data_IF_447292992739
#
_entry.id   IF_447292992739
#
_cell.length_a   1.000
_cell.length_b   1.000
_cell.length_c   1.000
_cell.angle_alpha   90.00
_cell.angle_beta   90.00
_cell.angle_gamma   90.00
#
_symmetry.space_group_name_H-M   'P 1'
#
loop_
_entity.id
_entity.type
_entity.pdbx_description
1 polymer ?
#
# COMPACT_ATOMS: atom_id res chain seq x y z
N UNK A 1 61.00 -17.36 -35.26
CA UNK A 1 61.28 -15.70 -35.27
C UNK A 1 60.85 -14.70 -36.46
N UNK A 2 60.13 -13.78 -36.52
CA UNK A 2 60.36 -12.49 -35.11
C UNK A 2 59.06 -12.32 -34.68
N UNK A 3 58.58 -11.53 -33.78
CA UNK A 3 57.83 -10.87 -33.05
C UNK A 3 57.38 -9.46 -33.51
N UNK A 4 56.44 -8.42 -33.62
CA UNK A 4 56.43 -7.24 -33.16
C UNK A 4 55.45 -7.01 -32.28
N UNK A 5 55.65 -7.09 -31.15
CA UNK A 5 55.76 -5.52 -30.43
C UNK A 5 55.07 -4.45 -30.60
N UNK A 6 54.07 -4.64 -29.36
CA UNK A 6 53.59 -3.73 -29.01
C UNK A 6 54.64 -2.19 -28.34
N UNK A 7 55.08 -1.42 -29.43
CA UNK A 7 56.30 -0.45 -28.52
C UNK A 7 55.33 0.73 -28.47
N UNK A 8 54.63 0.86 -27.39
CA UNK A 8 54.52 2.27 -26.40
C UNK A 8 55.85 3.04 -26.23
N UNK A 9 56.63 3.79 -27.46
CA UNK A 9 57.93 3.97 -26.86
C UNK A 9 57.56 5.56 -27.82
N UNK A 10 58.20 6.60 -26.94
CA UNK A 10 58.03 7.49 -27.42
C UNK A 10 59.53 7.56 -28.21
N UNK A 11 59.17 7.92 -30.18
CA UNK A 11 60.20 7.93 -31.07
C UNK A 11 60.04 9.09 -32.15
N UNK A 12 60.74 10.24 -31.75
CA UNK A 12 60.37 11.29 -32.64
C UNK A 12 61.48 10.62 -34.16
N UNK A 13 60.36 10.21 -35.09
CA UNK A 13 61.19 9.41 -36.96
C UNK A 13 61.04 10.80 -37.53
N UNK A 14 61.58 11.95 -37.52
CA UNK A 14 61.63 13.00 -38.64
C UNK A 14 60.83 12.54 -39.81
N UNK A 15 59.92 13.15 -40.28
CA UNK A 15 58.84 13.04 -41.19
C UNK A 15 59.78 13.55 -42.64
N UNK A 16 59.89 13.14 -43.32
CA UNK A 16 60.20 13.07 -44.97
C UNK A 16 59.61 14.69 -44.94
N UNK A 17 60.16 15.94 -45.35
CA UNK A 17 59.55 17.07 -45.70
C UNK A 17 58.71 17.12 -46.92
N UNK A 18 57.48 17.66 -47.01
CA UNK A 18 56.35 17.50 -48.08
C UNK A 18 55.17 16.28 -48.19
N UNK A 19 55.07 15.41 -47.56
CA UNK A 19 53.63 14.64 -47.24
C UNK A 19 52.59 14.86 -46.78
N UNK A 20 51.81 15.01 -46.97
CA UNK A 20 49.96 15.67 -46.54
C UNK A 20 49.78 14.57 -45.75
N UNK A 21 49.88 14.49 -44.45
CA UNK A 21 49.21 13.21 -43.07
C UNK A 21 48.52 12.92 -43.64
N UNK A 22 47.77 11.64 -43.90
CA UNK A 22 46.56 11.24 -44.46
C UNK A 22 45.66 11.45 -42.99
N UNK A 23 44.29 11.46 -43.40
CA UNK A 23 43.51 12.23 -42.24
C UNK A 23 43.06 11.03 -40.91
N UNK A 24 43.09 11.31 -39.92
CA UNK A 24 43.35 10.54 -38.92
C UNK A 24 41.84 9.91 -38.87
N UNK A 25 41.58 8.78 -38.54
CA UNK A 25 40.99 7.98 -38.87
C UNK A 25 40.11 8.48 -37.31
N UNK A 26 38.70 9.47 -37.52
CA UNK A 26 38.23 9.55 -36.52
C UNK A 26 37.18 8.59 -35.95
N UNK A 27 38.02 7.69 -34.74
CA UNK A 27 37.12 7.10 -34.03
C UNK A 27 36.06 7.49 -33.09
N UNK A 28 34.67 7.41 -33.69
CA UNK A 28 33.91 7.80 -32.30
C UNK A 28 33.57 6.59 -31.92
N UNK A 29 33.38 6.25 -30.36
CA UNK A 29 32.31 5.57 -29.82
C UNK A 29 31.45 5.61 -29.82
N UNK A 30 30.83 4.65 -30.62
CA UNK A 30 29.18 5.03 -30.36
C UNK A 30 28.68 3.98 -29.02
N UNK A 31 28.33 4.35 -28.43
CA UNK A 31 27.92 3.73 -27.16
C UNK A 31 26.42 3.08 -27.96
N UNK A 32 25.88 2.07 -28.16
CA UNK A 32 24.03 1.80 -29.06
C UNK A 32 23.67 1.77 -27.20
N UNK A 33 23.37 2.87 -26.71
CA UNK A 33 22.26 2.48 -26.05
C UNK A 33 21.03 1.54 -26.85
N UNK A 34 20.35 0.43 -25.80
CA UNK A 34 19.51 -0.17 -26.18
C UNK A 34 17.88 0.22 -25.50
N UNK A 35 17.28 0.62 -26.23
CA UNK A 35 16.38 0.69 -26.62
C UNK A 35 15.42 -0.05 -27.12
N UNK A 36 14.68 -1.01 -26.36
CA UNK A 36 14.04 -2.21 -26.44
C UNK A 36 14.17 -3.82 -27.28
N UNK A 37 13.76 -5.18 -26.29
CA UNK A 37 14.76 -6.34 -27.07
C UNK A 37 14.19 -6.32 -28.51
N UNK A 38 12.77 -5.81 -29.03
CA UNK A 38 12.65 -5.96 -30.59
C UNK A 38 13.38 -5.33 -31.46
N UNK A 39 13.72 -4.15 -31.32
CA UNK A 39 14.98 -3.51 -32.10
C UNK A 39 16.22 -4.11 -32.44
N UNK A 40 16.69 -4.42 -31.02
CA UNK A 40 17.68 -5.53 -30.80
C UNK A 40 17.78 -6.69 -31.38
N UNK A 41 16.90 -7.29 -31.28
CA UNK A 41 16.90 -9.00 -32.54
C UNK A 41 16.52 -8.58 -34.13
N UNK A 42 15.72 -6.94 -34.31
CA UNK A 42 15.57 -7.10 -36.03
C UNK A 42 17.06 -6.56 -36.28
N UNK A 43 17.46 -5.70 -35.59
CA UNK A 43 19.27 -4.92 -36.06
C UNK A 43 20.12 -6.31 -35.91
N UNK A 44 19.84 -7.17 -34.82
CA UNK A 44 21.53 -8.29 -35.05
C UNK A 44 20.84 -8.83 -36.33
N UNK A 45 19.21 -9.30 -37.26
CA UNK A 45 19.33 -10.16 -38.03
C UNK A 45 19.83 -8.93 -39.35
N UNK A 46 19.16 -7.54 -39.52
CA UNK A 46 19.61 -6.72 -40.43
C UNK A 46 21.47 -6.91 -40.50
N UNK A 47 22.40 -6.70 -39.24
CA UNK A 47 23.49 -6.49 -39.32
C UNK A 47 24.16 -8.18 -39.87
N UNK A 48 23.11 -9.28 -39.45
CA UNK A 48 23.75 -10.60 -40.11
C UNK A 48 24.12 -10.40 -41.50
N UNK A 49 22.59 -9.28 -42.60
CA UNK A 49 22.41 -9.71 -43.63
C UNK A 49 23.35 -8.94 -44.19
N UNK A 50 24.25 -7.70 -43.54
CA UNK A 50 24.61 -7.01 -44.39
C UNK A 50 26.24 -6.86 -43.78
N UNK A 51 26.71 -7.75 -43.33
CA UNK A 51 27.92 -8.02 -42.81
C UNK A 51 28.60 -8.77 -44.15
N UNK A 52 29.82 -8.32 -44.63
CA UNK A 52 30.10 -8.89 -45.56
C UNK A 52 31.10 -10.18 -45.01
N UNK A 53 31.41 -11.49 -45.75
CA UNK A 53 32.21 -12.15 -45.43
C UNK A 53 33.50 -11.81 -45.85
N UNK A 54 34.41 -11.45 -44.95
CA UNK A 54 35.49 -11.24 -44.90
C UNK A 54 36.57 -12.35 -45.59
N UNK A 55 37.10 -12.43 -46.72
CA UNK A 55 37.50 -13.65 -47.27
C UNK A 55 39.62 -13.17 -46.66
N UNK A 56 39.71 -13.86 -45.85
CA UNK A 56 41.43 -14.11 -45.54
C UNK A 56 41.70 -14.52 -46.93
N UNK A 57 42.97 -13.38 -47.01
CA UNK A 57 44.12 -14.47 -48.06
C UNK A 57 44.51 -15.52 -47.63
N UNK A 58 44.94 -16.69 -48.41
CA UNK A 58 45.35 -17.93 -48.00
C UNK A 58 46.80 -17.90 -47.54
N UNK A 59 47.80 -16.61 -47.87
CA UNK A 59 49.07 -16.41 -46.72
C UNK A 59 49.01 -16.34 -45.49
N UNK A 60 48.03 -15.87 -45.03
CA UNK A 60 47.40 -16.01 -43.39
C UNK A 60 46.04 -17.17 -43.16
N UNK A 61 45.97 -18.23 -44.16
CA UNK A 61 44.58 -18.67 -44.04
C UNK A 61 45.05 -19.82 -43.01
N UNK A 62 44.30 -20.48 -42.16
CA UNK A 62 44.43 -21.80 -41.37
C UNK A 62 43.06 -22.64 -41.25
N UNK A 63 41.94 -22.12 -41.79
CA UNK A 63 40.30 -22.52 -41.85
C UNK A 63 39.85 -21.11 -41.54
N UNK A 64 38.44 -21.21 -41.81
CA UNK A 64 37.62 -20.09 -41.61
C UNK A 64 37.53 -19.40 -40.58
N UNK A 65 38.31 -17.87 -40.02
CA UNK A 65 38.41 -17.32 -39.27
C UNK A 65 37.63 -16.05 -39.32
N UNK A 66 36.49 -16.08 -38.38
CA UNK A 66 35.36 -15.02 -38.11
C UNK A 66 37.09 -14.02 -37.23
N UNK A 67 36.42 -13.04 -37.74
CA UNK A 67 37.60 -11.64 -36.62
C UNK A 67 37.04 -12.01 -35.50
N UNK A 68 38.20 -11.69 -34.48
CA UNK A 68 38.31 -11.60 -33.01
C UNK A 68 36.59 -10.78 -32.58
N UNK A 69 35.53 -11.13 -32.07
CA UNK A 69 34.72 -11.18 -31.39
C UNK A 69 35.04 -10.23 -29.98
N UNK A 70 34.47 -8.59 -31.12
CA UNK A 70 34.41 -7.92 -29.64
C UNK A 70 32.78 -7.87 -29.72
N UNK A 71 31.88 -7.95 -30.41
CA UNK A 71 31.23 -8.27 -30.05
C UNK A 71 30.58 -9.51 -29.41
N UNK A 72 30.15 -9.39 -28.62
CA UNK A 72 29.72 -10.86 -27.51
C UNK A 72 28.36 -11.27 -28.57
N UNK A 73 28.14 -12.52 -28.34
CA UNK A 73 27.14 -13.22 -29.38
C UNK A 73 25.91 -12.89 -28.60
N UNK A 74 25.24 -12.67 -29.94
CA UNK A 74 23.23 -12.20 -29.78
C UNK A 74 22.88 -13.11 -28.02
N UNK A 75 22.18 -12.04 -27.16
CA UNK A 75 22.03 -12.78 -25.77
C UNK A 75 20.75 -13.97 -26.42
N UNK A 76 20.13 -13.48 -27.11
CA UNK A 76 19.11 -14.50 -27.64
C UNK A 76 19.70 -15.85 -28.59
N UNK A 77 21.11 -16.10 -29.18
CA UNK A 77 21.80 -17.24 -29.80
C UNK A 77 21.71 -18.19 -28.42
N UNK A 78 22.40 -17.02 -27.08
CA UNK A 78 23.48 -17.98 -25.92
C UNK A 78 21.93 -18.47 -25.41
N UNK A 79 20.69 -18.30 -25.60
CA UNK A 79 19.28 -18.60 -24.88
C UNK A 79 19.12 -20.20 -24.57
N UNK A 80 19.99 -21.01 -25.46
CA UNK A 80 19.67 -22.03 -25.42
C UNK A 80 20.43 -22.62 -24.36
N UNK A 81 21.82 -22.14 -24.60
CA UNK A 81 22.75 -22.58 -23.68
C UNK A 81 22.40 -22.06 -22.30
N UNK A 82 22.18 -20.85 -22.05
CA UNK A 82 21.59 -20.12 -20.93
C UNK A 82 20.39 -21.50 -20.37
N UNK A 83 19.29 -21.74 -20.77
CA UNK A 83 18.40 -22.74 -20.04
C UNK A 83 19.02 -23.92 -20.12
N UNK A 84 20.02 -24.37 -21.17
CA UNK A 84 21.12 -25.87 -20.35
C UNK A 84 21.40 -25.50 -19.12
N UNK A 85 22.15 -24.53 -18.65
CA UNK A 85 22.88 -24.06 -17.69
C UNK A 85 22.33 -24.33 -16.51
N UNK A 86 21.03 -24.47 -16.47
CA UNK A 86 19.56 -24.57 -15.63
C UNK A 86 19.10 -25.76 -15.18
N UNK A 87 19.93 -26.25 -16.04
CA UNK A 87 19.67 -27.89 -15.72
C UNK A 87 20.95 -28.76 -15.38
N UNK A 88 22.00 -27.93 -15.83
CA UNK A 88 23.82 -28.78 -15.65
C UNK A 88 23.63 -29.03 -14.11
N UNK A 89 24.12 -29.85 -13.96
CA UNK A 89 24.44 -30.56 -12.47
C UNK A 89 25.88 -30.04 -12.11
N UNK A 90 25.66 -28.73 -11.01
CA UNK A 90 27.06 -28.31 -10.65
C UNK A 90 28.36 -28.54 -9.92
N UNK A 91 29.26 -28.37 -10.65
CA UNK A 91 30.39 -29.13 -11.06
C UNK A 91 31.04 -28.87 -9.40
N UNK A 92 31.49 -27.75 -9.04
CA UNK A 92 32.25 -27.35 -7.69
C UNK A 92 31.52 -27.89 -7.10
N UNK A 93 32.27 -28.94 -5.80
CA UNK A 93 32.19 -29.58 -4.64
C UNK A 93 31.22 -28.41 -3.50
N UNK A 94 31.43 -27.38 -3.37
CA UNK A 94 31.39 -26.51 -2.65
C UNK A 94 29.80 -26.41 -3.13
N UNK A 95 29.69 -26.36 -4.60
CA UNK A 95 28.07 -25.90 -4.57
C UNK A 95 26.93 -27.24 -4.40
N UNK A 96 27.96 -28.06 -4.57
CA UNK A 96 26.79 -29.14 -4.97
C UNK A 96 26.58 -29.74 -3.05
N UNK A 97 27.84 -29.34 -2.58
CA UNK A 97 27.14 -29.51 -0.65
C UNK A 97 25.85 -27.97 -0.18
N UNK A 98 26.53 -27.10 -1.01
CA UNK A 98 25.45 -26.12 -0.13
C UNK A 98 24.19 -26.62 -0.79
N UNK A 99 23.85 -26.72 -2.14
CA UNK A 99 22.17 -27.20 -3.17
C UNK A 99 22.23 -28.26 -2.47
N UNK A 100 22.71 -29.10 -1.25
CA UNK A 100 22.02 -30.52 -0.50
C UNK A 100 21.51 -29.70 0.66
N UNK A 101 22.21 -28.47 1.24
CA UNK A 101 21.95 -27.86 2.04
C UNK A 101 20.59 -27.54 2.33
N UNK A 102 20.81 -26.20 1.05
CA UNK A 102 19.37 -25.93 0.55
C UNK A 102 18.32 -26.45 0.49
N UNK A 103 18.12 -27.75 0.15
CA UNK A 103 17.39 -28.73 -0.23
C UNK A 103 16.46 -29.16 1.37
N UNK A 104 17.68 -29.57 1.92
CA UNK A 104 17.51 -29.53 3.33
C UNK A 104 16.69 -28.74 4.42
N UNK A 105 17.03 -27.16 3.95
CA UNK A 105 16.95 -25.93 4.58
C UNK A 105 15.17 -26.05 3.90
N UNK A 106 14.59 -26.39 2.44
CA UNK A 106 13.69 -26.02 2.01
C UNK A 106 12.18 -27.20 2.64
N UNK A 107 13.48 -28.47 2.74
CA UNK A 107 12.11 -29.37 3.40
C UNK A 107 11.77 -29.26 4.37
N UNK A 108 12.85 -28.49 5.49
CA UNK A 108 12.60 -28.18 7.13
C UNK A 108 11.67 -27.37 6.68
N UNK A 109 11.38 -25.89 5.94
CA UNK A 109 11.00 -25.15 6.12
C UNK A 109 9.14 -25.28 5.42
N UNK A 110 9.02 -26.33 4.75
CA UNK A 110 7.88 -27.10 3.88
C UNK A 110 7.34 -28.04 5.17
N UNK A 111 8.10 -28.82 5.96
CA UNK A 111 7.55 -29.24 7.16
C UNK A 111 6.53 -28.47 8.31
N UNK A 112 7.00 -27.77 8.42
CA UNK A 112 7.26 -26.66 9.39
C UNK A 112 5.91 -25.85 8.84
N UNK A 113 5.98 -25.41 7.69
CA UNK A 113 4.68 -24.97 6.87
C UNK A 113 3.43 -25.79 6.88
N UNK A 114 3.27 -27.21 6.66
CA UNK A 114 2.31 -27.87 6.64
C UNK A 114 1.65 -27.95 8.28
N UNK A 115 2.69 -28.15 9.15
CA UNK A 115 2.28 -28.54 10.69
C UNK A 115 1.97 -26.86 11.02
N UNK A 116 2.14 -26.08 10.61
CA UNK A 116 1.90 -24.53 11.09
C UNK A 116 0.31 -24.02 10.76
N UNK A 117 0.36 -24.59 9.20
CA UNK A 117 -0.91 -24.36 8.49
C UNK A 117 -2.27 -25.66 9.45
N UNK A 118 -1.55 -27.05 9.55
CA UNK A 118 -2.65 -27.76 10.26
C UNK A 118 -2.95 -26.89 11.55
N UNK A 119 -2.12 -26.51 12.52
CA UNK A 119 -2.53 -25.53 13.77
C UNK A 119 -3.74 -24.38 13.31
N UNK A 120 -3.45 -23.89 12.60
CA UNK A 120 -4.20 -22.49 11.95
C UNK A 120 -5.64 -23.09 11.12
N UNK A 121 -5.20 -24.45 10.53
CA UNK A 121 -6.81 -24.80 10.34
C UNK A 121 -7.52 -25.21 11.47
N UNK A 122 -6.87 -26.19 12.64
CA UNK A 122 -7.41 -26.44 13.82
C UNK A 122 -8.22 -25.31 14.68
N UNK A 123 -7.50 -24.33 14.81
CA UNK A 123 -7.96 -23.22 15.80
C UNK A 123 -9.11 -22.35 14.40
N UNK A 124 -10.02 -22.64 13.76
CA UNK A 124 -10.79 -22.50 12.66
C UNK A 124 -10.78 -20.52 12.64
N UNK A 125 -10.00 -20.16 12.37
CA UNK A 125 -9.96 -18.89 12.01
C UNK A 125 -10.44 -18.77 10.39
N UNK A 126 -10.49 -18.27 9.99
CA UNK A 126 -11.12 -17.49 8.73
C UNK A 126 -9.66 -17.47 7.43
N UNK A 127 -8.75 -17.23 8.34
CA UNK A 127 -7.35 -17.00 7.60
C UNK A 127 -6.48 -17.67 8.10
N UNK A 128 -6.16 -18.34 8.96
CA UNK A 128 -5.28 -19.48 10.03
C UNK A 128 -4.24 -20.21 9.12
N UNK A 129 -5.04 -20.95 8.19
CA UNK A 129 -4.52 -21.66 6.88
C UNK A 129 -3.28 -20.88 6.34
N UNK A 130 -3.67 -20.16 5.83
CA UNK A 130 -2.76 -19.04 5.25
C UNK A 130 -1.63 -18.64 6.21
N UNK A 131 -2.15 -18.20 7.01
CA UNK A 131 -1.24 -17.50 7.82
C UNK A 131 -0.21 -18.28 8.68
N UNK A 132 -0.79 -19.63 8.95
CA UNK A 132 0.12 -20.91 9.56
C UNK A 132 1.33 -20.95 8.50
N UNK A 133 0.49 -21.08 6.88
CA UNK A 133 1.64 -21.86 6.22
C UNK A 133 2.90 -20.88 5.63
N UNK A 134 2.69 -19.56 5.67
CA UNK A 134 3.16 -18.65 5.40
C UNK A 134 4.76 -18.25 6.50
N UNK A 135 3.63 -17.88 7.85
CA UNK A 135 4.53 -18.01 9.13
C UNK A 135 5.33 -18.94 9.50
N UNK A 136 4.68 -20.46 9.26
CA UNK A 136 5.34 -21.47 9.36
C UNK A 136 6.56 -21.84 8.77
N UNK A 137 6.40 -21.49 7.26
CA UNK A 137 7.93 -21.69 6.51
C UNK A 137 8.80 -20.40 6.35
N UNK A 138 8.52 -19.25 7.33
CA UNK A 138 9.76 -18.07 7.35
C UNK A 138 10.25 -19.10 8.72
N UNK A 139 9.89 -18.83 9.80
CA UNK A 139 10.24 -20.10 10.68
C UNK A 139 10.82 -20.91 10.27
N UNK A 140 10.50 -22.21 9.69
CA UNK A 140 10.97 -23.27 9.45
C UNK A 140 12.59 -22.94 8.44
N UNK A 141 12.55 -21.83 7.59
CA UNK A 141 13.71 -21.73 6.84
C UNK A 141 14.87 -20.84 7.51
N UNK A 142 14.51 -20.01 8.60
CA UNK A 142 15.47 -19.43 9.78
C UNK A 142 16.03 -20.80 10.90
N UNK A 143 14.91 -21.64 11.01
CA UNK A 143 15.67 -23.04 11.67
C UNK A 143 16.38 -23.57 10.78
N UNK A 144 16.67 -23.81 9.37
CA UNK A 144 17.03 -24.34 8.41
C UNK A 144 18.23 -23.69 8.07
N UNK A 145 18.08 -22.87 8.42
CA UNK A 145 19.96 -22.01 8.11
C UNK A 145 20.31 -22.11 9.79
N UNK A 146 20.14 -22.52 10.31
CA UNK A 146 20.98 -22.69 11.94
C UNK A 146 21.41 -23.64 12.05
N UNK A 147 20.50 -24.92 11.08
CA UNK A 147 20.66 -26.04 11.27
C UNK A 147 21.86 -26.41 10.30
N UNK A 148 21.49 -26.67 9.37
CA UNK A 148 21.87 -26.49 7.92
C UNK A 148 23.07 -25.23 7.00
N UNK A 149 24.44 -25.48 7.74
CA UNK A 149 25.11 -24.24 7.45
C UNK A 149 25.76 -24.39 5.84
N UNK A 150 25.55 -23.40 5.44
CA UNK A 150 26.38 -23.35 3.94
C UNK A 150 27.60 -23.57 4.19
N UNK A 151 28.38 -24.02 3.41
CA UNK A 151 29.91 -23.46 3.18
C UNK A 151 30.42 -22.04 2.39
N UNK A 152 31.19 -21.20 2.77
CA UNK A 152 31.68 -20.22 2.15
C UNK A 152 32.42 -20.30 1.15
N UNK A 153 32.26 -19.81 0.11
CA UNK A 153 33.13 -20.06 -0.87
C UNK A 153 34.81 -19.14 -0.37
N UNK A 154 35.97 -19.36 -0.85
CA UNK A 154 36.92 -19.11 -0.60
C UNK A 154 37.27 -17.41 -1.13
N UNK A 155 37.77 -16.29 -0.84
CA UNK A 155 37.57 -14.99 -1.19
C UNK A 155 38.42 -15.39 -2.71
N UNK A 156 37.53 -14.75 -3.45
CA UNK A 156 38.06 -14.68 -4.94
C UNK A 156 39.29 -13.51 -5.52
N UNK A 157 40.33 -13.75 -5.89
CA UNK A 157 41.18 -13.16 -6.35
C UNK A 157 41.30 -12.12 -6.55
N UNK A 158 40.35 -11.30 -6.70
CA UNK A 158 40.40 -9.97 -6.87
C UNK A 158 39.84 -9.42 -5.90
N UNK A 159 38.79 -10.01 -5.03
CA UNK A 159 37.83 -9.47 -3.83
C UNK A 159 37.00 -8.19 -4.56
N UNK A 160 36.52 -8.20 -5.68
CA UNK A 160 35.79 -7.06 -6.21
C UNK A 160 34.77 -6.65 -5.91
N UNK A 161 33.30 -8.07 -4.81
CA UNK A 161 32.56 -8.18 -4.86
C UNK A 161 32.33 -8.77 -2.95
N UNK A 162 33.12 -7.61 -2.37
CA UNK A 162 32.42 -8.12 -0.74
C UNK A 162 31.23 -7.21 -0.57
N UNK A 163 29.76 -8.04 -0.17
CA UNK A 163 29.05 -7.27 -0.04
C UNK A 163 29.18 -6.41 1.28
N UNK A 164 29.14 -5.13 1.47
CA UNK A 164 29.08 -4.13 2.26
C UNK A 164 28.10 -4.15 2.56
N UNK A 165 27.57 -4.30 4.21
CA UNK A 165 26.84 -4.25 4.90
C UNK A 165 25.94 -2.45 4.87
N UNK A 166 26.37 -1.80 4.91
CA UNK A 166 26.13 -0.05 4.68
C UNK A 166 25.21 0.11 3.03
N UNK A 167 26.29 -0.84 2.26
CA UNK A 167 25.43 -0.95 0.76
C UNK A 167 24.26 -1.36 0.91
N UNK A 168 23.66 -2.54 1.61
CA UNK A 168 22.56 -3.17 1.33
C UNK A 168 21.39 -2.59 2.83
N UNK A 169 22.22 -2.21 3.30
CA UNK A 169 20.96 -1.08 4.05
C UNK A 169 20.71 0.40 3.52
N UNK A 170 21.29 0.85 2.73
CA UNK A 170 20.98 1.57 1.88
C UNK A 170 20.18 1.70 0.97
N UNK A 171 20.26 0.31 0.21
CA UNK A 171 19.00 0.20 -0.77
C UNK A 171 17.72 -0.61 -0.50
N UNK A 172 17.49 -0.89 0.81
CA UNK A 172 16.52 -1.71 1.15
C UNK A 172 15.74 -0.45 2.05
N UNK A 173 16.59 0.92 1.96
CA UNK A 173 15.85 2.17 2.58
C UNK A 173 15.52 2.71 1.62
N UNK A 174 16.33 2.86 0.42
CA UNK A 174 15.75 3.62 -0.91
C UNK A 174 14.56 3.27 -1.27
N UNK A 175 14.49 1.78 -1.39
CA UNK A 175 13.25 0.93 -1.77
C UNK A 175 11.78 1.21 -1.20
N UNK A 176 12.29 1.11 0.44
CA UNK A 176 11.33 1.51 1.40
C UNK A 176 10.53 2.67 1.13
N UNK A 177 11.50 3.36 1.00
CA UNK A 177 11.22 4.99 0.69
C UNK A 177 10.17 4.85 -0.66
N UNK A 178 10.77 4.54 -1.75
CA UNK A 178 9.70 4.28 -2.92
C UNK A 178 8.75 3.53 -2.77
N UNK A 179 8.67 2.85 -2.32
CA UNK A 179 7.22 2.03 -1.93
C UNK A 179 6.44 2.65 -1.13
N UNK A 180 6.79 3.63 0.07
CA UNK A 180 5.44 4.51 1.09
C UNK A 180 5.42 5.79 -0.19
N UNK A 181 6.22 6.47 -0.60
CA UNK A 181 6.57 7.36 -1.88
C UNK A 181 5.25 7.09 -2.57
N UNK A 182 4.98 5.94 -3.56
CA UNK A 182 3.99 5.60 -4.06
C UNK A 182 2.57 5.35 -3.27
N UNK A 183 2.56 4.43 -2.18
CA UNK A 183 1.45 3.98 -1.69
C UNK A 183 0.64 4.68 -0.78
N UNK A 184 1.57 5.89 -0.28
CA UNK A 184 1.09 6.81 0.61
C UNK A 184 -0.14 7.57 0.00
N UNK A 185 0.01 8.18 -1.58
CA UNK A 185 -1.33 8.83 -2.00
C UNK A 185 -2.47 8.02 -1.96
N UNK A 186 -2.25 6.77 -2.96
CA UNK A 186 -3.69 5.90 -2.52
C UNK A 186 -4.30 5.37 -1.17
N UNK A 187 -3.29 5.39 -0.16
CA UNK A 187 -4.15 5.95 1.03
C UNK A 187 -4.86 6.98 1.63
N UNK A 188 -4.05 7.80 1.53
CA UNK A 188 -4.33 9.27 1.56
C UNK A 188 -5.95 9.49 0.84
N UNK A 189 -6.31 8.79 -0.32
CA UNK A 189 -7.13 8.83 -1.13
C UNK A 189 -8.36 8.54 -1.00
N UNK A 190 -8.24 7.05 -0.42
CA UNK A 190 -8.86 6.06 0.47
C UNK A 190 -9.33 6.61 1.57
N UNK A 191 -8.90 7.47 2.16
CA UNK A 191 -9.30 8.05 3.49
C UNK A 191 -10.03 9.18 3.37
N UNK A 192 -9.74 9.93 2.26
CA UNK A 192 -11.31 10.87 1.71
C UNK A 192 -11.85 10.86 0.74
N UNK A 193 -12.18 9.38 0.69
CA UNK A 193 -13.30 9.50 -0.33
C UNK A 193 -14.48 9.44 0.71
N UNK A 194 -15.59 10.37 0.65
CA UNK A 194 -17.03 10.81 0.97
C UNK A 194 -17.63 9.65 0.31
N UNK A 195 -18.21 9.03 1.19
CA UNK A 195 -19.78 7.74 1.21
C UNK A 195 -20.10 8.52 -0.01
N UNK A 196 -20.24 7.86 -1.15
CA UNK A 196 -21.67 8.26 -2.35
C UNK A 196 -22.97 7.96 -1.79
N UNK A 197 -23.55 8.62 -0.70
CA UNK A 197 -25.08 8.26 -0.40
C UNK A 197 -25.87 8.24 -1.77
N UNK A 198 -26.18 7.02 -1.81
CA UNK A 198 -27.58 7.17 -3.13
C UNK A 198 -28.46 7.77 -2.28
N UNK A 199 -28.72 8.81 -1.76
CA UNK A 199 -29.11 9.31 -0.92
C UNK A 199 -30.97 9.84 -2.37
N UNK A 200 -31.74 9.27 -2.50
CA UNK A 200 -33.20 9.82 -1.74
C UNK A 200 -32.94 10.61 -0.53
N UNK A 201 -32.59 11.77 -0.80
CA UNK A 201 -32.97 12.56 0.46
C UNK A 201 -34.21 12.69 0.33
N UNK A 202 -35.17 12.04 0.88
CA UNK A 202 -36.69 12.06 1.03
C UNK A 202 -36.38 13.26 2.31
N UNK A 203 -36.63 14.35 1.93
CA UNK A 203 -36.90 15.40 2.82
C UNK A 203 -38.18 15.58 3.94
N UNK A 204 -37.71 14.54 4.54
CA UNK A 204 -38.76 14.45 5.56
C UNK A 204 -39.00 15.37 6.57
N UNK A 205 -39.92 16.41 6.02
CA UNK A 205 -40.32 17.74 6.66
C UNK A 205 -40.24 16.87 8.14
N UNK A 206 -39.74 18.04 9.38
CA UNK A 206 -39.55 18.09 10.15
C UNK A 206 -40.30 18.99 11.20
N UNK A 207 -41.37 19.69 10.56
CA UNK A 207 -42.74 19.96 10.91
C UNK A 207 -43.48 19.38 12.21
N UNK A 208 -43.57 18.08 12.00
CA UNK A 208 -44.38 17.28 12.50
C UNK A 208 -43.40 17.20 14.67
N UNK A 209 -41.73 17.59 14.34
CA UNK A 209 -41.28 17.61 15.48
C UNK A 209 -40.92 18.70 15.59
N UNK A 210 -41.43 19.83 15.42
CA UNK A 210 -41.58 21.29 15.74
C UNK A 210 -42.91 21.08 16.76
N UNK A 211 -41.90 20.38 18.06
CA UNK A 211 -42.44 20.79 19.50
C UNK A 211 -43.99 21.58 19.60
N UNK A 212 -44.68 21.07 20.34
CA UNK A 212 -45.88 21.59 21.42
C UNK A 212 -45.69 22.65 21.70
N UNK A 213 -44.34 23.39 22.01
CA UNK A 213 -44.04 24.42 22.35
C UNK A 213 -45.28 25.48 22.64
N UNK A 214 -45.77 26.31 23.78
CA UNK A 214 -46.84 26.98 24.19
C UNK A 214 -46.28 28.77 22.70
N UNK A 215 -47.45 28.87 21.89
CA UNK A 215 -47.09 30.02 21.25
C UNK A 215 -46.53 30.94 21.61
N UNK A 216 -45.25 31.33 21.73
CA UNK A 216 -44.30 32.66 21.91
C UNK A 216 -43.73 33.05 20.26
N UNK A 217 -43.56 34.63 20.75
CA UNK A 217 -42.76 35.36 19.85
C UNK A 217 -41.52 34.76 19.73
N UNK A 218 -40.23 34.59 20.67
CA UNK A 218 -39.78 33.60 20.29
C UNK A 218 -39.45 32.19 19.81
N UNK A 219 -38.77 32.37 18.82
CA UNK A 219 -38.57 31.13 18.33
C UNK A 219 -37.88 29.73 18.98
N UNK A 220 -38.05 29.05 19.29
CA UNK A 220 -36.80 27.71 20.19
C UNK A 220 -35.91 27.61 18.64
N UNK A 221 -34.99 27.47 19.10
CA UNK A 221 -33.44 27.09 18.40
C UNK A 221 -32.14 26.38 18.54
N UNK A 222 -31.54 26.18 17.79
CA UNK A 222 -30.70 25.26 17.85
C UNK A 222 -30.81 23.76 17.51
N UNK A 223 -29.48 22.86 17.58
CA UNK A 223 -29.79 21.64 17.33
C UNK A 223 -28.46 20.59 17.54
N UNK A 224 -28.34 19.87 16.72
CA UNK A 224 -27.45 18.63 17.22
C UNK A 224 -26.80 17.86 16.09
N UNK A 225 -25.38 17.51 16.81
CA UNK A 225 -24.61 16.54 15.59
C UNK A 225 -23.76 15.62 16.38
N UNK A 226 -23.43 14.50 15.68
CA UNK A 226 -22.88 13.68 16.23
C UNK A 226 -22.66 12.51 15.24
N UNK A 227 -21.85 11.38 15.70
CA UNK A 227 -21.60 10.20 15.36
C UNK A 227 -19.93 9.51 15.53
N UNK A 228 -19.62 8.76 15.53
CA UNK A 228 -18.33 7.99 15.80
C UNK A 228 -17.47 7.01 14.16
N UNK A 229 -17.70 8.18 13.72
CA UNK A 229 -17.14 8.34 11.95
C UNK A 229 -17.63 6.95 11.55
N UNK A 230 -18.37 6.29 11.51
CA UNK A 230 -19.28 4.97 10.91
C UNK A 230 -19.41 5.23 9.77
N UNK A 231 -19.08 4.62 8.71
CA UNK A 231 -19.23 4.81 7.25
C UNK A 231 -20.80 4.49 7.33
N UNK A 232 -21.53 3.58 7.48
CA UNK A 232 -22.99 3.92 7.56
C UNK A 232 -23.80 4.97 8.07
N UNK A 233 -24.97 5.26 7.47
CA UNK A 233 -25.19 6.43 8.37
C UNK A 233 -26.16 5.79 9.51
N UNK A 234 -26.22 6.94 10.56
CA UNK A 234 -27.38 6.82 11.75
C UNK A 234 -28.47 5.65 11.47
N UNK A 235 -28.49 4.79 12.75
CA UNK A 235 -29.80 4.23 12.26
C UNK A 235 -31.09 4.87 13.06
N UNK A 236 -32.03 4.42 12.53
CA UNK A 236 -33.31 5.26 12.96
C UNK A 236 -34.21 4.54 14.06
N UNK A 237 -34.36 5.24 15.07
CA UNK A 237 -34.63 5.19 16.21
C UNK A 237 -35.11 6.35 17.37
N UNK A 238 -35.59 5.69 18.99
CA UNK A 238 -35.92 6.60 19.30
C UNK A 238 -34.71 7.66 20.36
N UNK A 239 -35.68 8.93 20.22
CA UNK A 239 -35.11 9.95 20.98
C UNK A 239 -34.94 9.92 22.45
N UNK A 240 -34.12 10.38 22.62
CA UNK A 240 -33.76 10.76 24.65
C UNK A 240 -34.39 12.41 25.01
N UNK A 241 -34.99 12.18 26.08
CA UNK A 241 -35.54 13.35 27.03
C UNK A 241 -34.19 14.65 26.99
N UNK A 242 -34.61 15.87 27.14
CA UNK A 242 -33.84 16.87 27.04
C UNK A 242 -33.18 17.22 28.42
N UNK A 243 -32.20 17.92 28.54
CA UNK A 243 -31.67 18.06 29.87
C UNK A 243 -31.00 19.40 29.93
N UNK A 244 -30.52 19.85 31.00
CA UNK A 244 -30.35 21.06 31.03
C UNK A 244 -28.12 20.86 30.97
N UNK A 245 -28.13 19.20 31.14
CA UNK A 245 -26.64 18.98 31.18
C UNK A 245 -26.95 17.78 30.63
N UNK A 246 -25.96 17.46 30.01
CA UNK A 246 -25.47 16.48 29.13
C UNK A 246 -24.07 15.12 29.97
N UNK A 247 -24.37 14.00 30.69
CA UNK A 247 -23.90 13.49 31.32
C UNK A 247 -23.52 12.24 30.03
N UNK A 248 -24.02 11.90 29.45
CA UNK A 248 -23.73 10.85 28.32
C UNK A 248 -24.33 11.22 26.69
N UNK A 249 -23.42 11.25 26.14
CA UNK A 249 -24.13 11.36 24.33
C UNK A 249 -24.67 10.12 24.23
N UNK A 250 -25.95 9.67 23.26
CA UNK A 250 -26.80 8.90 22.95
C UNK A 250 -26.27 8.61 21.56
N UNK A 251 -25.77 7.14 21.72
CA UNK A 251 -25.15 6.11 20.92
C UNK A 251 -25.77 4.95 21.18
N UNK A 252 -25.97 4.38 20.07
CA UNK A 252 -26.38 2.70 19.57
C UNK A 252 -25.43 1.90 19.68
N UNK A 253 -24.55 2.72 19.27
CA UNK A 253 -22.76 1.60 19.72
C UNK A 253 -22.12 2.63 21.11
N UNK A 254 -21.85 1.93 21.67
CA UNK A 254 -20.75 2.21 23.25
C UNK A 254 -19.62 1.77 22.80
N UNK A 255 -18.57 2.77 22.50
CA UNK A 255 -17.18 2.18 22.33
C UNK A 255 -17.18 0.91 23.63
N UNK A 256 -17.44 1.41 24.86
CA UNK A 256 -17.61 0.70 26.38
C UNK A 256 -19.02 -0.16 26.48
N UNK A 257 -18.35 -1.25 26.09
CA UNK A 257 -19.46 -1.94 26.88
C UNK A 257 -20.25 -1.83 28.26
N UNK A 258 -18.99 -2.08 29.00
CA UNK A 258 -19.05 -2.20 30.77
C UNK A 258 -18.57 -0.91 31.01
N UNK A 259 -19.50 -0.01 31.08
CA UNK A 259 -19.43 0.88 31.78
C UNK A 259 -18.99 0.43 33.27
N UNK A 260 -17.95 1.62 34.21
CA UNK A 260 -17.85 1.94 35.94
C UNK A 260 -19.16 2.15 36.50
N UNK A 261 -19.68 3.11 35.68
CA UNK A 261 -21.04 3.97 36.22
C UNK A 261 -21.67 4.41 35.07
N UNK A 262 -23.00 3.45 34.18
CA UNK A 262 -23.86 4.07 33.52
C UNK A 262 -24.92 5.09 33.66
N UNK A 263 -24.82 5.76 32.84
CA UNK A 263 -25.71 7.35 33.44
C UNK A 263 -26.72 6.97 31.85
N UNK A 264 -27.81 7.22 31.91
CA UNK A 264 -28.89 7.39 31.04
C UNK A 264 -28.53 8.78 30.02
N UNK A 265 -28.61 7.91 28.88
CA UNK A 265 -28.34 9.06 27.72
C UNK A 265 -29.33 9.91 27.63
N UNK A 266 -28.84 11.32 27.08
CA UNK A 266 -30.05 12.54 27.76
C UNK A 266 -29.42 13.37 26.13
N UNK A 267 -30.05 14.35 25.86
CA UNK A 267 -29.78 15.59 24.64
C UNK A 267 -29.48 16.75 25.28
N UNK A 268 -28.83 17.91 25.22
CA UNK A 268 -28.64 18.84 25.98
C UNK A 268 -29.91 19.92 25.09
N UNK A 269 -30.73 20.75 26.42
CA UNK A 269 -31.89 21.64 25.94
C UNK A 269 -32.94 21.76 26.97
N UNK A 270 -33.52 22.57 26.98
CA UNK A 270 -34.98 23.18 27.87
C UNK A 270 -35.80 21.90 28.28
N UNK A 271 -35.64 21.11 29.32
CA UNK A 271 -36.59 19.66 29.88
C UNK A 271 -37.83 19.60 29.49
N UNK A 272 -38.65 21.03 29.41
CA UNK A 272 -40.19 21.11 29.62
C UNK A 272 -40.35 20.48 27.72
N UNK A 273 -39.43 20.83 26.84
CA UNK A 273 -39.27 20.40 25.73
C UNK A 273 -39.42 19.05 25.41
N UNK A 274 -41.48 18.51 24.84
CA UNK A 274 -41.93 17.96 24.53
C UNK A 274 -41.77 17.30 23.31
N UNK A 275 -41.30 16.21 22.97
CA UNK A 275 -41.26 15.25 21.55
C UNK A 275 -42.50 14.56 21.97
N UNK A 276 -43.21 14.50 20.38
CA UNK A 276 -43.68 13.46 20.17
C UNK A 276 -43.38 11.89 20.52
N UNK A 277 -43.94 11.44 21.47
CA UNK A 277 -43.59 10.09 22.30
C UNK A 277 -43.65 8.53 20.59
N UNK A 278 -42.18 8.83 20.24
CA UNK A 278 -42.13 7.68 19.60
C UNK A 278 -42.20 6.35 20.41
N UNK A 279 -42.57 5.05 19.82
CA UNK A 279 -42.70 4.06 20.20
C UNK A 279 -41.39 3.68 21.34
N UNK A 280 -41.50 3.53 23.05
CA UNK A 280 -41.11 3.64 24.06
C UNK A 280 -39.65 2.07 23.93
N UNK A 281 -40.29 1.14 22.91
CA UNK A 281 -39.82 0.02 22.07
C UNK A 281 -38.69 -0.05 22.01
N UNK A 282 -38.43 0.99 21.24
CA UNK A 282 -37.07 1.66 19.96
C UNK A 282 -36.12 1.70 20.37
N UNK A 283 -34.90 0.98 19.96
CA UNK A 283 -33.47 1.51 20.69
C UNK A 283 -32.97 3.16 19.77
N UNK A 284 -32.08 3.35 20.67
CA UNK A 284 -32.13 4.60 20.63
C UNK A 284 -31.71 5.42 19.04
N UNK A 285 -31.89 6.05 18.17
CA UNK A 285 -31.94 6.27 17.27
C UNK A 285 -31.64 7.97 16.41
N UNK A 286 -31.23 8.26 15.07
CA UNK A 286 -32.08 9.45 14.68
C UNK A 286 -33.10 9.45 14.02
N UNK A 287 -34.19 10.21 14.38
CA UNK A 287 -35.67 9.91 13.84
C UNK A 287 -35.51 10.17 12.18
N UNK A 288 -34.92 10.84 11.80
CA UNK A 288 -35.36 11.04 10.18
C UNK A 288 -34.20 10.03 9.24
N UNK A 289 -34.04 9.12 10.37
CA UNK A 289 -32.73 8.34 9.50
C UNK A 289 -33.06 6.88 8.66
N UNK A 290 -32.31 5.92 8.17
CA UNK A 290 -32.67 5.23 7.50
C UNK A 290 -33.13 3.80 8.52
N UNK A 291 -33.81 3.45 8.01
CA UNK A 291 -34.09 2.06 8.47
C UNK A 291 -32.71 0.68 8.22
N UNK A 292 -31.67 0.75 9.02
CA UNK A 292 -30.44 -0.02 8.89
C UNK A 292 -30.22 -0.53 10.04
N UNK A 293 -28.79 -1.40 10.01
CA UNK A 293 -27.86 -2.12 10.84
C UNK A 293 -27.48 -0.48 11.85
N UNK A 294 -27.50 -1.35 13.14
CA UNK A 294 -26.83 -0.55 14.20
C UNK A 294 -25.71 0.62 13.94
N UNK A 295 -25.87 1.84 13.95
CA UNK A 295 -24.96 2.85 13.21
C UNK A 295 -25.42 4.12 14.04
N UNK A 296 -23.89 4.42 14.86
CA UNK A 296 -24.12 6.14 15.03
C UNK A 296 -23.63 6.98 13.61
N UNK A 297 -23.57 6.86 12.69
CA UNK A 297 -23.44 8.05 11.66
C UNK A 297 -22.14 8.01 11.35
N UNK A 298 -22.17 8.93 10.32
CA UNK A 298 -20.33 9.50 9.68
C UNK A 298 -20.11 10.75 10.53
N UNK A 299 -20.47 11.48 11.59
CA UNK A 299 -20.50 12.11 12.27
C UNK A 299 -19.11 11.97 13.64
N UNK A 300 -18.74 13.17 14.11
CA UNK A 300 -17.89 13.25 15.02
C UNK A 300 -18.26 13.77 16.49
N UNK A 301 -17.75 12.66 17.60
CA UNK A 301 -17.81 13.69 19.04
C UNK A 301 -18.66 13.01 20.00
N UNK A 302 -19.25 11.79 19.81
CA UNK A 302 -20.33 11.29 20.08
C UNK A 302 -21.48 11.15 19.34
N UNK A 303 -22.64 10.94 20.19
CA UNK A 303 -23.71 10.94 19.71
C UNK A 303 -24.16 10.39 18.38
N UNK A 304 -25.58 11.12 17.31
CA UNK A 304 -25.68 9.88 16.17
C UNK A 304 -26.07 11.34 15.06
N UNK A 305 -25.37 10.92 14.08
CA UNK A 305 -25.73 11.18 12.54
C UNK A 305 -24.59 11.92 11.65
N UNK A 306 -24.39 12.68 11.35
CA UNK A 306 -23.61 13.59 9.83
C UNK A 306 -22.56 14.54 10.62
N UNK A 307 -23.18 15.51 11.77
CA UNK A 307 -22.74 16.49 12.29
C UNK A 307 -21.52 16.01 13.29
N UNK A 308 -21.67 17.17 13.76
CA UNK A 308 -20.22 17.72 15.05
C UNK A 308 -21.25 17.59 16.18
N UNK A 309 -20.52 16.76 17.66
CA UNK A 309 -20.60 17.04 18.86
C UNK A 309 -21.29 15.81 19.31
N UNK A 310 -22.09 15.90 20.50
CA UNK A 310 -23.01 15.06 21.45
C UNK A 310 -24.70 15.05 20.89
N UNK A 311 -25.09 15.40 19.97
CA UNK A 311 -26.71 15.49 19.72
C UNK A 311 -26.90 14.58 18.62
N UNK A 312 -28.01 14.73 18.02
CA UNK A 312 -28.37 14.15 17.11
C UNK A 312 -28.64 14.53 15.98
N UNK A 313 -28.22 14.24 14.69
CA UNK A 313 -29.00 15.06 13.94
C UNK A 313 -27.72 15.39 12.64
N UNK A 314 -27.70 16.84 11.74
CA UNK A 314 -26.62 17.00 11.01
C UNK A 314 -26.02 18.32 11.47
N UNK A 315 -26.72 18.76 12.49
CA UNK A 315 -25.87 20.25 13.02
C UNK A 315 -24.74 19.87 13.89
N UNK A 316 -24.95 21.21 15.05
CA UNK A 316 -23.41 21.05 15.59
C UNK A 316 -23.93 20.80 17.48
N UNK A 317 -23.31 20.44 18.12
CA UNK A 317 -23.70 20.34 19.41
C UNK A 317 -24.28 19.19 20.09
N UNK A 318 -25.51 19.76 21.29
CA UNK A 318 -25.87 18.30 21.76
C UNK A 318 -27.13 18.09 21.67
N UNK A 319 -28.12 19.14 20.60
CA UNK A 319 -29.29 18.82 20.68
C UNK A 319 -29.71 18.49 19.65
N UNK A 320 -31.24 18.35 19.15
CA UNK A 320 -31.42 17.77 18.08
C UNK A 320 -31.62 18.20 16.41
N UNK A 321 -31.25 17.45 15.81
CA UNK A 321 -31.49 18.41 14.07
C UNK A 321 -30.57 19.33 13.63
N UNK A 322 -30.81 19.70 12.44
CA UNK A 322 -29.97 20.91 12.29
C UNK A 322 -29.74 22.17 13.44
N UNK A 323 -28.57 22.65 12.85
CA UNK A 323 -28.57 24.25 13.79
C UNK A 323 -27.58 24.21 14.88
N UNK A 324 -26.97 24.95 15.94
CA UNK A 324 -25.56 24.70 17.06
C UNK A 324 -26.35 25.04 18.18
N UNK A 325 -25.85 23.83 18.94
CA UNK A 325 -25.79 24.17 20.25
C UNK A 325 -26.42 22.89 20.96
N UNK A 326 -27.58 23.62 22.20
CA UNK A 326 -28.74 22.64 22.46
C UNK A 326 -29.96 22.63 21.94
N UNK A 327 -31.24 21.95 22.07
CA UNK A 327 -32.45 22.07 22.18
C UNK A 327 -32.63 21.67 20.44
N UNK A 328 -33.73 22.41 19.74
CA UNK A 328 -34.32 21.63 18.47
C UNK A 328 -34.65 23.32 17.50
N UNK A 329 -34.61 23.37 16.23
CA UNK A 329 -35.75 24.21 15.57
C UNK A 329 -35.10 24.93 14.91
N UNK A 330 -33.39 24.58 14.55
CA UNK A 330 -32.23 25.66 13.48
C UNK A 330 -31.66 26.48 13.89
N UNK A 331 -30.96 26.88 13.26
CA UNK A 331 -29.97 27.78 14.00
C UNK A 331 -29.18 27.84 15.18
N UNK A 332 -28.87 29.15 15.92
CA UNK A 332 -27.75 29.01 17.45
C UNK A 332 -29.07 28.65 18.36
N UNK A 333 -28.51 28.27 19.37
CA UNK A 333 -29.56 27.81 20.22
C UNK A 333 -30.14 29.04 21.17
N UNK A 334 -31.17 28.87 21.31
CA UNK A 334 -32.60 29.74 21.82
C UNK A 334 -33.41 28.94 22.38
N UNK A 335 -33.53 29.20 23.89
CA UNK A 335 -34.19 28.56 24.92
C UNK A 335 -35.94 28.65 24.03
N UNK A 336 -36.29 29.51 23.59
CA UNK A 336 -37.70 30.07 22.83
C UNK A 336 -38.83 30.35 24.16
N UNK A 337 -39.39 30.37 23.83
CA UNK A 337 -40.93 30.77 24.67
C UNK A 337 -40.77 31.95 25.79
N UNK A 338 -41.53 32.05 26.50
CA UNK A 338 -41.11 33.28 27.87
C UNK A 338 -40.60 33.06 28.72
N UNK A 339 -39.38 32.26 28.61
CA UNK A 339 -38.52 32.02 29.88
C UNK A 339 -37.15 32.53 29.87
N UNK A 340 -36.87 33.27 30.86
CA UNK A 340 -35.43 33.60 31.20
C UNK A 340 -34.61 32.57 31.61
N UNK A 341 -33.38 32.88 30.74
CA UNK A 341 -32.30 32.09 30.89
C UNK A 341 -32.13 31.44 31.95
#
# INVERSE_FOLDING_TARGET
MPTTNVESGSSSVARPVGAAAPPEPKYQLTFVESPNVLISILRGIQDRLRTPKITVPPQYYRGEAPLPVVEMQPWYRDLHNQIKILFEPLRDPISTYNRRQEKRRALVAALIACAAAGAGWWIQTETGLAVGAIGGYAFGWAVGIILFKKMDYPPDIWQDYRPQSASWVNSVLVHALGLVAILLPFYLAQMMKPVKVSGKVEIVDISPYLADLAPSEKKAGGGGGGGDRSRTPASKGAVPMFAKQQLAPPMVKTPNLAPLMPVQPNLLGPPDLKLPQMAANLSLGNPPSVISAASNGPGFGGGMGEGEGTGIGSGRGGGLGPGEGGGTGGGPFSVGGNVSE
#
